data_IF_555988044606
#
_entry.id   IF_555988044606
#
_cell.length_a   1.000
_cell.length_b   1.000
_cell.length_c   1.000
_cell.angle_alpha   90.00
_cell.angle_beta   90.00
_cell.angle_gamma   90.00
#
_symmetry.space_group_name_H-M   'P 1'
#
loop_
_entity.id
_entity.type
_entity.pdbx_description
1 polymer ?
#
# COMPACT_ATOMS: atom_id res chain seq x y z
N UNK A 1 -21.87 20.82 -11.00
CA UNK A 1 -21.50 20.17 -12.47
C UNK A 1 -20.75 22.22 -12.96
N UNK A 2 -19.75 22.64 -13.28
CA UNK A 2 -19.30 23.20 -14.07
C UNK A 2 -19.29 22.65 -15.49
N UNK A 3 -20.24 23.11 -16.42
CA UNK A 3 -20.05 22.78 -18.05
C UNK A 3 -18.96 23.08 -18.27
N UNK A 4 -18.66 22.20 -19.25
CA UNK A 4 -17.43 22.30 -20.33
C UNK A 4 -17.68 24.16 -20.82
N UNK A 5 -15.97 24.63 -20.92
CA UNK A 5 -16.22 25.74 -21.92
C UNK A 5 -15.89 25.38 -22.97
N UNK A 6 -16.82 25.72 -23.74
CA UNK A 6 -16.48 26.20 -25.66
C UNK A 6 -15.39 27.39 -25.71
N UNK A 7 -14.34 26.53 -26.40
CA UNK A 7 -13.90 28.01 -26.28
C UNK A 7 -13.43 27.68 -28.31
N UNK A 8 -14.36 29.14 -28.74
CA UNK A 8 -14.76 29.04 -30.04
C UNK A 8 -12.90 29.66 -30.67
N UNK A 9 -12.19 28.95 -31.35
CA UNK A 9 -11.42 29.49 -31.58
C UNK A 9 -11.63 29.74 -33.25
N UNK A 10 -11.50 30.84 -33.76
CA UNK A 10 -11.62 31.73 -35.60
C UNK A 10 -10.22 32.17 -35.23
N UNK A 11 -9.52 30.64 -35.97
CA UNK A 11 -8.27 30.84 -36.51
C UNK A 11 -8.17 30.40 -37.84
N UNK A 12 -9.22 30.12 -38.12
CA UNK A 12 -9.40 29.87 -39.35
C UNK A 12 -9.70 30.43 -41.23
N UNK A 13 -9.18 31.88 -40.70
CA UNK A 13 -9.30 32.46 -42.09
C UNK A 13 -7.55 33.15 -42.56
N UNK A 14 -6.59 32.87 -41.12
CA UNK A 14 -5.65 33.54 -41.56
C UNK A 14 -4.78 32.49 -42.30
N UNK A 15 -4.78 31.30 -41.98
CA UNK A 15 -3.72 30.35 -42.54
C UNK A 15 -3.89 29.85 -44.16
N UNK A 16 -5.19 30.20 -44.41
CA UNK A 16 -5.48 29.85 -45.90
C UNK A 16 -5.08 30.79 -46.78
N UNK A 17 -4.15 32.00 -46.63
CA UNK A 17 -3.94 32.55 -47.28
C UNK A 17 -2.32 32.56 -47.75
N UNK A 18 -1.52 31.53 -47.91
CA UNK A 18 -0.30 31.06 -47.78
C UNK A 18 -0.06 29.89 -49.08
N UNK A 19 -1.20 29.48 -49.29
CA UNK A 19 -1.75 28.70 -50.87
C UNK A 19 -2.14 29.30 -52.01
N UNK A 20 -1.28 30.26 -52.99
CA UNK A 20 -1.55 30.84 -53.78
C UNK A 20 -2.86 30.25 -54.80
N UNK A 21 -4.14 29.70 -54.27
CA UNK A 21 -4.92 29.37 -55.17
C UNK A 21 -6.26 30.09 -55.09
N UNK A 22 -7.21 30.86 -55.88
CA UNK A 22 -8.22 31.55 -55.81
C UNK A 22 -9.25 30.57 -55.81
N UNK A 23 -10.04 31.14 -54.96
CA UNK A 23 -11.30 30.04 -53.97
C UNK A 23 -12.70 30.03 -55.35
N UNK A 24 -13.13 28.78 -55.46
CA UNK A 24 -13.45 28.10 -56.37
C UNK A 24 -15.19 28.52 -55.38
N UNK A 25 -16.07 29.12 -55.64
CA UNK A 25 -17.57 29.29 -55.28
C UNK A 25 -17.81 28.09 -55.55
N UNK A 26 -18.21 26.93 -54.62
CA UNK A 26 -19.23 25.74 -54.82
C UNK A 26 -20.21 26.08 -53.74
N UNK A 27 -21.21 26.44 -54.48
CA UNK A 27 -22.72 26.56 -53.68
C UNK A 27 -23.43 25.31 -53.23
N UNK A 28 -23.65 24.52 -51.84
CA UNK A 28 -23.53 23.31 -51.75
C UNK A 28 -24.56 23.57 -50.70
N UNK A 29 -26.03 23.32 -50.51
CA UNK A 29 -27.29 23.46 -49.74
C UNK A 29 -27.30 23.05 -48.52
N UNK A 30 -26.17 22.44 -48.05
CA UNK A 30 -25.94 21.72 -46.53
C UNK A 30 -25.12 22.02 -45.62
N UNK A 31 -25.65 23.00 -44.96
CA UNK A 31 -24.68 23.38 -43.51
C UNK A 31 -23.73 22.54 -42.91
N UNK A 32 -23.01 21.49 -43.10
CA UNK A 32 -21.91 20.74 -42.92
C UNK A 32 -20.86 21.80 -41.87
N UNK A 33 -20.97 21.88 -40.87
CA UNK A 33 -19.82 22.60 -40.04
C UNK A 33 -19.25 21.39 -39.23
N UNK A 34 -17.94 21.04 -39.81
CA UNK A 34 -17.23 19.61 -38.95
C UNK A 34 -16.63 20.12 -37.75
N UNK A 35 -17.47 19.59 -36.64
CA UNK A 35 -16.84 19.86 -35.05
C UNK A 35 -15.53 19.07 -35.08
N UNK A 36 -14.53 19.47 -35.10
CA UNK A 36 -13.44 19.25 -34.81
C UNK A 36 -13.53 19.20 -33.38
N UNK A 37 -13.75 17.91 -32.68
CA UNK A 37 -13.79 17.83 -31.30
C UNK A 37 -12.38 17.65 -31.25
N UNK A 38 -11.37 18.31 -30.76
CA UNK A 38 -10.26 18.35 -29.72
C UNK A 38 -10.13 17.72 -28.80
N UNK A 39 -10.39 16.07 -29.09
CA UNK A 39 -10.22 15.71 -27.69
C UNK A 39 -8.57 16.06 -27.29
N UNK A 40 -8.73 17.15 -26.65
CA UNK A 40 -7.53 17.11 -25.61
C UNK A 40 -7.59 15.99 -24.98
N UNK A 41 -6.46 14.96 -24.76
CA UNK A 41 -6.07 13.74 -24.02
C UNK A 41 -5.65 14.44 -22.88
N UNK A 42 -6.60 14.66 -22.28
CA UNK A 42 -6.24 15.01 -21.07
C UNK A 42 -5.12 14.08 -20.23
N UNK A 43 -4.07 14.89 -19.71
CA UNK A 43 -2.99 14.19 -19.73
C UNK A 43 -3.23 13.80 -18.04
N UNK A 44 -3.84 12.43 -17.73
CA UNK A 44 -4.35 11.92 -16.12
C UNK A 44 -2.81 11.83 -14.98
N UNK A 45 -3.00 12.56 -14.68
CA UNK A 45 -2.31 13.36 -13.01
C UNK A 45 -1.91 12.09 -12.53
N UNK A 46 -2.96 10.69 -12.28
CA UNK A 46 -2.53 9.37 -11.97
C UNK A 46 -1.14 8.87 -12.72
N UNK A 47 -1.45 8.88 -14.16
CA UNK A 47 -0.42 8.64 -14.69
C UNK A 47 1.26 9.51 -15.31
N UNK A 48 0.76 10.76 -14.53
CA UNK A 48 2.18 11.37 -14.23
C UNK A 48 3.40 11.07 -13.10
N UNK A 49 4.58 11.35 -13.35
CA UNK A 49 5.66 11.20 -12.94
C UNK A 49 5.39 11.54 -11.33
N UNK A 50 6.11 11.58 -10.19
CA UNK A 50 6.32 12.16 -9.00
C UNK A 50 7.20 11.39 -8.01
N UNK A 51 8.22 12.56 -7.14
CA UNK A 51 8.82 11.83 -5.80
C UNK A 51 8.25 11.40 -5.08
N UNK A 52 8.59 10.50 -3.72
CA UNK A 52 8.42 10.25 -2.59
C UNK A 52 9.77 9.92 -1.76
N UNK A 53 10.00 10.94 -1.29
CA UNK A 53 11.26 11.69 -0.83
C UNK A 53 12.19 10.93 -1.86
N UNK A 54 13.31 11.03 -1.60
CA UNK A 54 14.76 9.86 -2.80
C UNK A 54 13.86 9.08 -3.85
N UNK A 55 12.35 8.77 -3.49
CA UNK A 55 12.35 7.76 -4.41
C UNK A 55 12.01 7.68 -5.96
N UNK A 56 11.65 7.99 -7.38
CA UNK A 56 11.55 8.62 -8.17
C UNK A 56 10.75 7.68 -8.23
N UNK A 57 9.20 8.28 -8.73
CA UNK A 57 8.29 7.12 -9.48
C UNK A 57 7.62 7.63 -10.88
N UNK A 58 7.79 6.75 -11.91
CA UNK A 58 7.48 6.90 -13.40
C UNK A 58 5.69 7.43 -13.17
N UNK A 59 4.75 7.08 -12.39
CA UNK A 59 3.50 7.38 -12.14
C UNK A 59 2.84 6.90 -11.06
N UNK A 60 1.54 7.68 -10.91
CA UNK A 60 1.32 7.64 -9.31
C UNK A 60 0.43 6.25 -9.05
N UNK A 61 0.25 5.45 -9.39
CA UNK A 61 -0.39 4.03 -9.39
C UNK A 61 0.73 2.84 -9.05
N UNK A 62 0.26 3.01 -7.14
CA UNK A 62 1.13 2.30 -6.62
C UNK A 62 0.75 0.82 -6.35
N UNK A 63 1.31 -0.22 -6.21
CA UNK A 63 0.62 -1.85 -5.79
C UNK A 63 1.01 -1.50 -4.75
N UNK A 64 -0.27 -2.00 -3.95
CA UNK A 64 -0.73 -2.34 -2.62
C UNK A 64 0.32 -3.39 -2.02
N UNK A 65 0.50 -3.54 -0.91
CA UNK A 65 1.23 -4.19 -0.27
C UNK A 65 -0.08 -5.50 -0.19
N UNK A 66 0.27 -7.00 -1.01
CA UNK A 66 -0.58 -8.01 -0.98
C UNK A 66 -0.33 -9.24 -0.59
N UNK A 67 -0.38 -9.88 1.04
CA UNK A 67 -0.05 -11.12 1.25
C UNK A 67 -0.47 -12.02 0.27
N UNK A 68 0.32 -12.95 -0.04
CA UNK A 68 0.39 -13.79 -1.41
C UNK A 68 0.45 -15.61 -0.84
N UNK A 69 1.31 -15.54 0.57
CA UNK A 69 1.22 -17.22 0.86
C UNK A 69 1.79 -17.92 0.46
N UNK A 70 2.84 -17.36 -0.40
CA UNK A 70 3.70 -18.58 -1.70
C UNK A 70 5.17 -18.89 -1.10
N UNK A 71 5.58 -17.92 -0.02
CA UNK A 71 6.96 -18.16 0.34
C UNK A 71 7.61 -19.74 0.43
N UNK A 72 8.46 -20.19 0.11
CA UNK A 72 9.41 -21.62 0.23
C UNK A 72 9.59 -21.95 1.75
N UNK A 73 10.26 -23.40 2.07
CA UNK A 73 10.36 -23.41 3.61
C UNK A 73 11.35 -22.42 3.94
N UNK A 74 11.19 -22.05 4.92
CA UNK A 74 12.38 -21.25 5.74
C UNK A 74 11.72 -20.04 5.70
N UNK A 75 9.98 -19.25 4.84
CA UNK A 75 9.62 -18.15 4.55
C UNK A 75 10.46 -17.44 3.73
N UNK A 76 11.34 -18.32 2.75
CA UNK A 76 12.26 -17.66 1.47
C UNK A 76 11.05 -17.46 0.37
N UNK A 77 11.07 -15.92 -0.05
CA UNK A 77 10.68 -15.76 -1.11
C UNK A 77 11.36 -16.62 -2.83
N UNK A 78 10.34 -17.12 -3.43
CA UNK A 78 11.04 -17.73 -4.59
C UNK A 78 10.66 -17.44 -5.24
N UNK A 79 11.26 -18.24 -6.74
CA UNK A 79 11.35 -17.99 -8.17
C UNK A 79 10.23 -17.11 -9.38
N UNK A 80 8.94 -17.90 -8.15
CA UNK A 80 7.52 -17.05 -8.80
C UNK A 80 7.14 -16.28 -7.99
N UNK A 81 8.10 -15.47 -6.76
CA UNK A 81 7.64 -14.43 -6.51
C UNK A 81 8.73 -13.43 -7.04
N UNK A 82 9.75 -13.77 -7.71
CA UNK A 82 10.48 -12.64 -9.04
C UNK A 82 9.57 -12.52 -10.30
N UNK A 83 8.91 -13.53 -11.43
CA UNK A 83 8.53 -13.43 -11.81
C UNK A 83 6.83 -12.29 -11.46
N UNK A 84 6.47 -12.95 -10.27
CA UNK A 84 5.21 -12.06 -10.24
C UNK A 84 5.41 -10.61 -10.13
N UNK A 85 6.83 -9.85 -8.98
CA UNK A 85 6.78 -8.77 -8.75
C UNK A 85 7.65 -8.05 -10.06
N UNK A 86 8.10 -8.39 -11.10
CA UNK A 86 8.95 -7.92 -12.30
C UNK A 86 7.89 -7.84 -13.12
N UNK A 87 6.35 -8.51 -13.57
CA UNK A 87 5.01 -8.67 -14.45
C UNK A 87 4.28 -7.11 -13.66
N UNK A 88 4.42 -6.91 -12.37
CA UNK A 88 4.12 -5.68 -12.15
C UNK A 88 4.67 -4.46 -11.92
N UNK A 89 6.17 -4.77 -12.45
CA UNK A 89 6.97 -3.10 -12.41
C UNK A 89 6.78 -2.20 -13.40
N UNK A 90 5.57 -1.91 -14.06
CA UNK A 90 5.13 -0.76 -14.40
C UNK A 90 4.58 0.10 -13.59
N UNK A 91 4.17 -0.54 -12.22
CA UNK A 91 3.41 0.32 -11.39
C UNK A 91 4.56 1.28 -11.04
N UNK A 92 4.18 2.67 -10.31
CA UNK A 92 4.70 4.02 -10.21
C UNK A 92 5.76 3.20 -8.63
N UNK A 93 5.63 2.56 -7.98
CA UNK A 93 5.66 1.92 -6.86
C UNK A 93 5.51 0.56 -6.57
N UNK A 94 5.79 -0.31 -6.36
CA UNK A 94 5.26 -1.40 -5.71
C UNK A 94 6.01 -1.60 -4.28
N UNK A 95 5.05 -1.90 -3.45
CA UNK A 95 5.14 -2.41 -2.21
C UNK A 95 5.05 -3.97 -2.08
N UNK A 96 6.30 -4.62 -1.62
CA UNK A 96 5.95 -6.21 -1.18
C UNK A 96 5.14 -6.55 -0.29
N UNK A 97 4.26 -7.77 -0.53
CA UNK A 97 3.65 -8.58 0.54
C UNK A 97 4.44 -8.12 2.04
N UNK A 98 4.01 -8.34 3.22
CA UNK A 98 3.93 -8.04 4.43
C UNK A 98 5.52 -9.21 4.96
N UNK A 99 6.45 -8.81 5.11
CA UNK A 99 8.03 -9.81 5.01
C UNK A 99 7.47 -9.19 6.81
N UNK A 100 7.96 -10.83 7.56
CA UNK A 100 8.08 -10.86 9.13
C UNK A 100 9.73 -10.43 9.49
N UNK A 101 9.61 -9.23 10.29
CA UNK A 101 10.71 -8.71 10.81
C UNK A 101 11.77 -9.87 11.97
N UNK A 102 10.94 -10.89 12.04
CA UNK A 102 11.60 -12.09 13.15
C UNK A 102 10.33 -13.13 12.68
N UNK A 103 10.87 -14.26 13.58
CA UNK A 103 10.13 -15.71 13.89
C UNK A 103 8.88 -15.39 14.61
N UNK A 104 8.73 -14.75 15.42
CA UNK A 104 7.84 -14.22 16.34
C UNK A 104 6.73 -13.15 15.89
N UNK A 105 7.05 -12.72 14.84
CA UNK A 105 6.22 -11.52 13.43
C UNK A 105 5.55 -12.32 12.37
N UNK A 106 5.44 -13.93 12.80
CA UNK A 106 4.80 -14.50 11.47
C UNK A 106 3.57 -14.75 12.25
N UNK A 107 2.44 -14.50 11.55
CA UNK A 107 1.25 -14.91 11.69
C UNK A 107 0.41 -15.42 10.83
N UNK A 108 0.65 -16.11 9.84
CA UNK A 108 0.47 -17.17 8.66
C UNK A 108 1.00 -17.85 8.36
N UNK A 109 0.70 -19.06 7.45
CA UNK A 109 1.60 -20.28 6.79
C UNK A 109 1.97 -19.32 5.75
N UNK A 110 3.30 -19.82 5.27
CA UNK A 110 4.25 -19.50 3.56
C UNK A 110 3.91 -17.64 3.73
N UNK A 111 3.99 -17.01 4.48
CA UNK A 111 4.11 -15.98 4.40
C UNK A 111 5.75 -15.90 4.35
N UNK A 112 6.95 -14.98 3.56
CA UNK A 112 7.69 -14.33 4.10
C UNK A 112 8.62 -13.58 4.79
N UNK A 113 9.64 -14.08 4.95
CA UNK A 113 10.59 -13.10 6.05
C UNK A 113 11.61 -12.06 5.76
N UNK A 114 12.24 -11.58 6.30
CA UNK A 114 13.03 -10.46 6.07
C UNK A 114 14.02 -10.24 7.02
N UNK A 115 14.23 -11.90 7.90
CA UNK A 115 15.48 -11.52 9.09
C UNK A 115 16.70 -12.61 8.80
N UNK A 116 16.54 -13.50 8.04
CA UNK A 116 17.29 -14.47 7.75
C UNK A 116 18.47 -14.31 6.35
N UNK A 117 19.78 -15.24 6.16
CA UNK A 117 20.34 -14.25 5.09
C UNK A 117 19.84 -15.44 4.00
N UNK A 118 18.88 -16.82 4.01
CA UNK A 118 18.70 -16.76 2.94
C UNK A 118 16.98 -16.23 2.54
N UNK A 119 16.36 -15.80 3.34
CA UNK A 119 15.28 -14.82 2.89
C UNK A 119 15.72 -13.44 2.41
N UNK A 120 17.32 -13.06 2.55
CA UNK A 120 17.43 -11.54 2.15
C UNK A 120 17.94 -12.53 0.43
N UNK A 121 18.63 -13.57 0.22
CA UNK A 121 18.81 -14.01 -1.39
C UNK A 121 17.80 -14.33 -1.71
N UNK A 122 16.62 -14.99 -1.36
CA UNK A 122 15.27 -14.92 -1.90
C UNK A 122 14.47 -13.56 -2.34
N UNK A 123 15.06 -12.50 -2.08
CA UNK A 123 14.16 -11.01 -1.87
C UNK A 123 15.05 -10.43 -2.73
N UNK A 124 16.36 -10.60 -3.10
CA UNK A 124 17.40 -10.05 -3.51
C UNK A 124 16.57 -10.39 -5.20
N UNK A 125 16.81 -11.82 -5.29
CA UNK A 125 16.22 -12.26 -6.94
C UNK A 125 14.91 -11.35 -7.12
N UNK A 126 14.03 -11.29 -6.16
CA UNK A 126 13.37 -10.42 -6.51
C UNK A 126 13.12 -8.82 -6.99
N UNK A 127 14.15 -8.14 -5.85
CA UNK A 127 14.13 -7.06 -6.30
C UNK A 127 15.08 -6.70 -7.70
N UNK A 128 16.00 -7.79 -7.95
CA UNK A 128 17.00 -7.69 -9.13
C UNK A 128 16.20 -7.72 -9.91
N UNK A 129 14.77 -8.84 -10.28
CA UNK A 129 14.18 -9.00 -11.39
C UNK A 129 12.96 -7.75 -11.84
N UNK A 130 12.89 -6.80 -10.53
CA UNK A 130 12.05 -6.06 -10.55
C UNK A 130 12.52 -4.74 -11.44
N UNK A 131 14.08 -4.56 -10.61
CA UNK A 131 14.62 -3.51 -11.35
C UNK A 131 15.48 -3.79 -13.11
N UNK A 132 15.28 -5.45 -13.10
CA UNK A 132 16.14 -5.52 -14.54
C UNK A 132 15.17 -4.84 -15.88
N UNK A 133 13.90 -4.80 -15.59
CA UNK A 133 13.06 -3.96 -16.20
C UNK A 133 12.38 -2.50 -15.72
N UNK A 134 12.75 -1.44 -14.99
CA UNK A 134 13.33 -0.50 -14.65
C UNK A 134 12.13 0.17 -13.55
N UNK A 135 11.21 -0.82 -12.66
CA UNK A 135 10.66 -0.91 -11.52
C UNK A 135 11.14 -0.27 -10.65
N UNK A 136 10.84 -0.18 -9.57
CA UNK A 136 10.42 0.42 -8.28
C UNK A 136 10.36 -1.07 -7.09
N UNK A 137 10.97 -1.16 -5.75
CA UNK A 137 9.98 -2.12 -4.86
C UNK A 137 11.01 -1.56 -3.57
N UNK A 138 9.58 -1.19 -2.72
CA UNK A 138 9.91 -1.57 -1.60
C UNK A 138 9.36 -2.42 -0.61
N UNK A 139 10.42 -2.72 1.02
CA UNK A 139 9.80 -3.95 1.26
C UNK A 139 8.79 -3.73 2.54
N UNK A 140 7.63 -3.86 2.50
CA UNK A 140 7.05 -4.23 4.16
C UNK A 140 7.26 -4.48 5.04
N UNK A 141 7.76 -3.95 6.38
CA UNK A 141 8.12 -4.58 7.41
C UNK A 141 7.19 -4.82 8.78
N UNK A 142 6.66 -6.11 8.94
CA UNK A 142 5.30 -6.87 9.53
C UNK A 142 5.84 -7.43 10.71
N UNK A 143 5.04 -7.09 11.42
CA UNK A 143 4.61 -7.60 12.95
C UNK A 143 3.27 -8.29 13.09
N UNK A 144 2.96 -9.62 13.02
CA UNK A 144 1.18 -9.80 13.03
C UNK A 144 0.82 -9.25 14.77
N UNK A 145 1.69 -9.26 15.68
CA UNK A 145 1.27 -9.30 16.91
C UNK A 145 -0.03 -10.12 17.58
N UNK A 146 -0.97 -10.35 17.86
CA UNK A 146 -2.07 -10.93 18.85
C UNK A 146 -2.69 -11.79 17.45
N UNK A 147 -2.75 -11.56 16.08
CA UNK A 147 -3.12 -12.23 14.75
C UNK A 147 -1.74 -13.60 14.35
N UNK A 148 -1.74 -14.38 15.26
CA UNK A 148 -1.31 -15.49 14.98
C UNK A 148 -1.83 -16.91 15.61
N UNK A 149 -1.33 -17.86 15.53
CA UNK A 149 -1.65 -18.78 16.56
C UNK A 149 0.05 -19.78 16.92
N UNK A 150 -0.24 -20.42 18.31
CA UNK A 150 1.15 -20.93 18.86
C UNK A 150 1.90 -21.81 17.85
N UNK A 151 1.11 -22.66 17.19
CA UNK A 151 1.70 -23.73 15.93
C UNK A 151 2.25 -22.82 14.87
N UNK A 152 2.56 -21.56 15.00
CA UNK A 152 3.74 -20.60 13.85
C UNK A 152 4.68 -21.05 14.17
N UNK A 153 5.09 -20.76 15.69
CA UNK A 153 5.91 -20.31 16.43
C UNK A 153 6.46 -21.45 17.33
N UNK A 154 6.58 -22.61 17.36
CA UNK A 154 7.05 -23.72 18.02
C UNK A 154 8.07 -23.43 19.17
N UNK A 155 9.07 -22.68 18.43
CA UNK A 155 9.83 -22.49 19.89
C UNK A 155 9.97 -21.15 20.51
N UNK A 156 8.64 -20.13 19.83
CA UNK A 156 8.85 -18.65 20.70
C UNK A 156 6.94 -18.89 21.38
N UNK A 157 6.67 -20.08 21.72
CA UNK A 157 5.26 -20.18 22.13
C UNK A 157 4.49 -19.41 22.16
N UNK A 158 3.80 -18.60 22.68
CA UNK A 158 2.69 -17.82 22.24
C UNK A 158 2.33 -16.72 21.49
N UNK A 159 1.43 -15.85 20.57
CA UNK A 159 1.49 -14.74 20.21
C UNK A 159 1.73 -13.77 21.32
N UNK A 160 2.28 -12.51 20.37
CA UNK A 160 2.23 -11.35 21.67
C UNK A 160 1.69 -10.42 20.80
N UNK A 161 1.28 -9.25 22.42
CA UNK A 161 0.62 -8.20 21.58
C UNK A 161 0.56 -7.25 22.92
N UNK A 162 0.40 -5.98 22.86
CA UNK A 162 0.38 -4.87 23.80
C UNK A 162 -0.28 -5.48 25.20
N UNK A 163 -1.49 -6.41 25.26
CA UNK A 163 -1.73 -6.55 26.18
C UNK A 163 -2.53 -8.26 25.97
N UNK A 164 -2.45 -8.71 26.73
CA UNK A 164 -3.44 -10.81 26.87
C UNK A 164 -4.70 -10.16 26.44
N UNK A 165 -5.36 -10.07 25.56
CA UNK A 165 -6.52 -9.75 24.80
C UNK A 165 -6.81 -10.81 24.05
N UNK A 166 -7.42 -11.49 23.32
CA UNK A 166 -7.53 -12.24 22.09
C UNK A 166 -8.43 -11.89 21.43
N UNK A 167 -8.13 -11.20 19.81
CA UNK A 167 -9.14 -11.07 19.17
C UNK A 167 -10.21 -12.14 18.71
N UNK A 168 -11.77 -11.51 18.08
CA UNK A 168 -12.69 -12.35 17.94
C UNK A 168 -11.85 -12.93 16.53
N UNK A 169 -12.57 -14.41 16.25
CA UNK A 169 -12.29 -14.99 14.76
C UNK A 169 -11.63 -16.24 14.90
N UNK A 170 -10.90 -15.86 13.60
CA UNK A 170 -10.39 -17.28 13.73
C UNK A 170 -8.98 -16.77 12.82
N UNK A 171 -7.85 -18.02 12.76
CA UNK A 171 -6.78 -17.80 12.40
C UNK A 171 -6.00 -18.64 11.62
N UNK A 172 -5.26 -19.15 10.51
CA UNK A 172 -4.57 -19.81 10.00
C UNK A 172 -3.69 -20.55 11.12
N UNK A 173 -3.24 -22.38 11.42
CA UNK A 173 -2.41 -22.73 11.86
C UNK A 173 -1.12 -22.80 10.46
N UNK A 174 -0.17 -23.30 11.51
CA UNK A 174 0.57 -23.94 10.61
C UNK A 174 0.62 -25.62 9.38
N UNK A 175 -0.99 -25.94 9.87
CA UNK A 175 -1.18 -26.87 8.81
C UNK A 175 -2.18 -26.64 7.76
N UNK A 176 -2.56 -25.06 8.09
CA UNK A 176 -3.80 -24.44 7.19
C UNK A 176 -4.80 -24.55 7.49
N UNK A 177 -5.06 -25.12 8.93
CA UNK A 177 -6.36 -25.44 9.32
C UNK A 177 -6.92 -23.87 9.63
N UNK A 178 -8.43 -23.42 10.06
CA UNK A 178 -8.76 -22.89 10.88
C UNK A 178 -8.88 -22.57 12.18
N UNK A 179 -8.31 -21.77 13.01
CA UNK A 179 -8.39 -22.40 14.72
C UNK A 179 -8.75 -21.29 15.75
N UNK A 180 -9.43 -20.90 16.59
CA UNK A 180 -9.58 -19.65 17.06
C UNK A 180 -8.64 -19.07 17.34
N UNK A 181 -8.51 -17.67 17.67
CA UNK A 181 -7.15 -16.97 17.88
C UNK A 181 -6.89 -17.41 19.43
N UNK A 182 -5.57 -17.94 19.97
CA UNK A 182 -5.29 -17.87 21.48
C UNK A 182 -5.11 -16.73 21.90
N UNK A 183 -5.29 -16.48 23.72
CA UNK A 183 -4.58 -15.18 24.32
C UNK A 183 -2.99 -15.31 24.39
N UNK A 184 -3.29 -13.83 23.48
CA UNK A 184 -1.50 -13.52 23.50
C UNK A 184 -1.32 -13.47 24.44
N UNK A 185 0.31 -13.50 24.64
CA UNK A 185 1.13 -12.93 26.02
C UNK A 185 1.19 -11.36 25.74
N UNK A 186 1.12 -10.62 26.84
CA UNK A 186 1.67 -9.10 26.84
C UNK A 186 2.99 -8.90 27.13
N UNK A 187 3.59 -8.41 26.24
CA UNK A 187 4.68 -7.53 25.64
C UNK A 187 5.43 -7.21 27.26
N UNK A 188 6.43 -7.28 27.76
CA UNK A 188 7.21 -6.65 28.94
C UNK A 188 7.37 -5.81 28.12
N UNK A 189 7.78 -4.58 29.32
CA UNK A 189 8.72 -3.55 29.01
C UNK A 189 10.01 -3.53 28.84
N UNK A 190 10.61 -4.45 29.22
CA UNK A 190 12.05 -4.89 29.01
C UNK A 190 11.54 -5.84 27.70
N UNK A 191 11.05 -6.15 26.91
CA UNK A 191 11.44 -6.70 25.60
C UNK A 191 11.10 -5.38 24.42
N UNK A 192 10.75 -4.70 24.79
CA UNK A 192 10.20 -3.38 23.65
C UNK A 192 11.36 -3.20 23.16
N UNK A 193 13.09 -2.51 23.79
CA UNK A 193 13.74 -2.49 23.21
C UNK A 193 14.37 -3.69 22.08
N UNK A 194 14.52 -4.62 22.33
CA UNK A 194 15.00 -5.63 21.57
C UNK A 194 13.90 -6.17 20.05
N UNK A 195 12.52 -5.65 20.41
CA UNK A 195 11.12 -5.46 19.19
C UNK A 195 11.89 -3.81 18.49
N UNK A 196 12.01 -3.09 18.76
CA UNK A 196 12.84 -2.21 18.08
C UNK A 196 13.79 -2.72 16.74
N UNK A 197 14.82 -2.99 18.10
CA UNK A 197 16.21 -4.08 17.15
C UNK A 197 15.62 -4.79 16.19
N UNK A 198 14.84 -5.79 16.29
CA UNK A 198 14.50 -6.69 15.14
C UNK A 198 13.77 -5.63 14.12
N UNK A 199 13.13 -4.57 14.20
CA UNK A 199 13.14 -3.66 12.90
C UNK A 199 14.05 -3.27 12.36
N UNK A 200 15.24 -2.56 13.59
CA UNK A 200 16.38 -2.38 12.48
C UNK A 200 17.38 -3.35 11.94
N UNK A 201 17.18 -4.61 12.35
CA UNK A 201 17.79 -5.66 11.76
C UNK A 201 16.85 -6.26 10.00
N UNK A 202 15.46 -6.25 10.36
CA UNK A 202 15.13 -6.51 9.03
C UNK A 202 15.26 -4.85 8.07
N UNK A 203 15.23 -4.23 8.47
CA UNK A 203 15.10 -2.78 7.86
C UNK A 203 16.76 -2.74 7.12
N UNK A 204 17.97 -3.44 8.08
CA UNK A 204 18.90 -3.81 7.34
C UNK A 204 19.54 -4.72 6.03
N UNK A 205 18.37 -5.77 6.43
CA UNK A 205 18.14 -6.94 5.69
C UNK A 205 17.35 -6.54 4.48
N UNK A 206 16.51 -5.78 4.47
CA UNK A 206 15.95 -5.11 3.09
C UNK A 206 17.38 -4.34 2.42
N UNK A 207 17.58 -3.49 2.97
CA UNK A 207 18.48 -2.51 2.26
C UNK A 207 19.65 -3.57 1.34
N UNK A 208 20.33 -4.67 2.83
CA UNK A 208 20.92 -6.00 1.60
C UNK A 208 20.31 -6.67 0.57
N UNK A 209 19.05 -6.79 0.63
CA UNK A 209 18.24 -7.62 -0.09
C UNK A 209 17.81 -6.64 -1.71
N UNK A 210 18.46 -5.03 -1.55
CA UNK A 210 18.10 -4.65 -2.98
C UNK A 210 17.27 -3.95 -3.22
N UNK A 211 16.12 -3.41 -2.27
CA UNK A 211 14.92 -2.75 -1.77
C UNK A 211 15.25 -1.15 -2.02
N UNK A 212 14.45 -0.46 -2.73
CA UNK A 212 14.46 1.11 -3.12
C UNK A 212 14.29 1.61 -1.82
N UNK A 213 13.61 0.72 -0.64
CA UNK A 213 13.20 1.73 0.89
C UNK A 213 12.09 0.64 1.67
N UNK A 214 11.89 1.18 2.33
CA UNK A 214 10.91 0.57 3.53
C UNK A 214 9.27 1.11 3.64
N UNK A 215 8.56 0.13 3.92
CA UNK A 215 7.08 0.45 4.93
C UNK A 215 6.58 0.17 5.77
N UNK A 216 6.71 0.86 7.05
CA UNK A 216 6.86 0.07 8.48
C UNK A 216 5.03 -0.28 8.33
N UNK A 217 4.40 -1.46 8.74
CA UNK A 217 2.67 -1.80 8.56
C UNK A 217 2.35 -1.33 9.76
N UNK A 218 1.97 -0.26 10.51
CA UNK A 218 1.19 0.22 11.17
C UNK A 218 -0.31 0.24 11.55
N UNK A 219 -1.04 -0.79 10.80
CA UNK A 219 -1.96 -0.76 10.37
C UNK A 219 -2.85 -2.12 10.35
N UNK A 220 -4.57 -2.34 10.35
CA UNK A 220 -4.73 -3.31 9.24
C UNK A 220 -4.81 -4.51 11.22
N UNK A 221 -4.94 -3.81 12.04
CA UNK A 221 -5.22 -4.80 13.41
C UNK A 221 -3.76 -5.20 13.72
N UNK A 222 -2.45 -4.99 13.41
CA UNK A 222 -1.35 -5.60 13.51
C UNK A 222 -0.09 -4.92 14.50
N UNK A 223 0.99 -5.39 15.00
CA UNK A 223 1.34 -5.61 16.31
C UNK A 223 1.58 -3.77 16.67
N UNK A 224 1.70 -3.10 15.50
CA UNK A 224 2.00 -1.18 16.00
C UNK A 224 0.52 -0.60 16.09
N UNK A 225 -0.54 -1.36 15.21
CA UNK A 225 -1.41 -0.74 15.17
C UNK A 225 -2.42 -0.90 16.97
N UNK A 226 -2.08 -2.53 17.23
CA UNK A 226 -2.73 -2.77 18.51
C UNK A 226 -2.01 -1.81 19.34
N UNK A 227 -0.88 -1.46 19.62
CA UNK A 227 -0.62 -0.49 20.50
C UNK A 227 -0.49 0.71 20.42
N UNK A 228 -1.36 1.64 18.80
CA UNK A 228 -2.18 2.61 19.34
C UNK A 228 -3.47 2.76 19.45
N UNK A 229 -3.91 1.77 19.44
CA UNK A 229 -5.73 1.37 19.75
C UNK A 229 -5.89 1.07 21.20
N UNK A 230 -6.55 1.80 22.27
CA UNK A 230 -7.24 1.66 23.65
C UNK A 230 -8.26 0.20 23.46
N UNK A 231 -8.85 -0.07 22.64
CA UNK A 231 -9.36 -1.58 22.19
C UNK A 231 -8.21 -2.59 22.68
N UNK A 232 -7.10 -2.46 21.80
CA UNK A 232 -5.92 -3.56 22.42
C UNK A 232 -4.95 -3.51 23.51
N UNK A 233 -4.85 -2.16 23.35
CA UNK A 233 -3.75 -1.53 24.45
C UNK A 233 -4.31 -1.43 25.70
N UNK A 234 -4.36 -1.97 26.88
CA UNK A 234 -4.71 -1.64 28.44
C UNK A 234 -3.44 -1.52 28.90
N UNK A 235 -2.34 -1.05 28.61
CA UNK A 235 -1.23 -1.43 29.18
C UNK A 235 -0.78 0.38 30.27
N UNK A 236 -0.48 0.23 31.25
CA UNK A 236 -0.20 1.27 32.25
C UNK A 236 0.82 1.84 32.25
N UNK A 237 1.74 1.62 31.86
CA UNK A 237 3.52 2.18 31.49
C UNK A 237 3.17 2.89 30.42
N UNK A 238 4.69 3.73 29.94
CA UNK A 238 4.97 4.32 29.58
C UNK A 238 4.03 4.48 27.46
N UNK A 239 4.01 3.11 27.38
CA UNK A 239 3.14 2.35 26.03
C UNK A 239 1.79 2.49 25.87
N UNK A 240 0.80 2.67 27.09
CA UNK A 240 -0.64 2.49 27.36
C UNK A 240 -0.81 3.73 27.75
N UNK A 241 -2.43 4.17 27.73
CA UNK A 241 -3.04 4.85 28.42
C UNK A 241 -3.22 6.37 27.35
N UNK A 242 -2.96 7.45 27.19
CA UNK A 242 -2.48 8.10 26.53
C UNK A 242 -2.51 8.38 25.25
N UNK A 243 -2.88 8.64 24.09
CA UNK A 243 -2.37 8.88 22.83
C UNK A 243 -0.86 8.89 22.52
N UNK A 244 -0.52 9.78 23.41
CA UNK A 244 1.28 9.88 23.66
C UNK A 244 1.94 8.92 23.72
N UNK A 245 1.51 7.95 24.34
CA UNK A 245 1.99 6.67 25.11
C UNK A 245 1.42 5.94 24.34
N UNK A 246 0.74 5.55 23.70
CA UNK A 246 0.51 4.47 22.59
C UNK A 246 0.67 4.52 21.53
N UNK A 247 0.72 5.70 20.92
CA UNK A 247 2.13 5.91 19.54
C UNK A 247 3.29 5.89 19.63
N UNK A 248 4.01 5.99 20.98
CA UNK A 248 5.13 5.48 21.21
C UNK A 248 6.26 4.78 20.37
N UNK A 249 5.85 3.91 20.78
CA UNK A 249 6.60 2.56 20.17
C UNK A 249 6.49 2.96 18.66
N UNK A 250 5.08 3.40 17.83
CA UNK A 250 5.64 3.44 16.43
C UNK A 250 6.05 4.55 15.81
N UNK A 251 6.88 5.20 16.55
CA UNK A 251 6.89 6.55 16.86
C UNK A 251 8.84 5.84 16.67
N UNK A 252 9.59 5.03 17.94
CA UNK A 252 10.76 4.81 18.30
C UNK A 252 11.09 3.89 16.76
N UNK A 253 10.29 3.43 16.47
CA UNK A 253 10.60 1.99 15.86
C UNK A 253 10.53 2.87 14.38
N UNK A 254 9.60 3.61 13.46
CA UNK A 254 9.94 4.46 12.61
C UNK A 254 11.49 5.70 12.70
N UNK A 255 11.48 6.08 14.07
CA UNK A 255 13.00 7.18 14.17
C UNK A 255 14.38 5.30 14.30
N UNK A 256 13.75 4.74 14.78
CA UNK A 256 15.07 3.47 14.43
C UNK A 256 15.99 2.88 13.14
N UNK A 257 14.24 2.60 12.56
CA UNK A 257 14.22 2.57 10.92
C UNK A 257 14.76 3.30 10.07
N UNK A 258 14.38 5.30 10.66
CA UNK A 258 14.84 5.88 9.19
C UNK A 258 16.57 6.42 9.73
N UNK A 259 16.84 5.65 10.87
CA UNK A 259 18.21 6.16 11.17
C UNK A 259 18.91 4.47 10.47
N UNK A 260 18.79 3.90 9.62
CA UNK A 260 18.84 2.76 8.71
C UNK A 260 19.04 3.08 7.28
N UNK A 261 18.02 3.95 7.06
CA UNK A 261 17.35 4.44 5.38
C UNK A 261 17.80 5.85 5.37
N UNK A 262 17.60 6.49 6.18
CA UNK A 262 17.15 8.11 6.35
C UNK A 262 15.60 8.03 5.92
N UNK A 263 15.27 8.96 6.54
CA UNK A 263 13.74 9.77 6.02
C UNK A 263 13.21 9.43 4.97
N UNK A 264 13.89 10.26 4.01
CA UNK A 264 13.48 9.64 2.91
C UNK A 264 13.58 9.00 1.78
N UNK A 265 13.68 7.84 2.65
CA UNK A 265 13.28 6.46 1.93
C UNK A 265 12.40 5.18 2.88
N UNK A 266 11.58 5.63 3.72
CA UNK A 266 11.12 5.39 4.92
C UNK A 266 9.49 5.62 4.81
N UNK A 267 8.31 5.43 4.45
CA UNK A 267 6.90 5.16 5.33
C UNK A 267 6.46 4.25 5.81
N UNK A 268 5.20 4.77 6.30
CA UNK A 268 4.46 4.24 7.06
C UNK A 268 3.03 4.04 6.47
N UNK A 269 2.50 2.71 7.07
CA UNK A 269 0.91 2.34 6.48
C UNK A 269 -0.22 2.83 7.93
N UNK A 270 -0.74 3.65 7.54
CA UNK A 270 -1.68 3.29 8.96
C UNK A 270 -2.96 3.11 8.47
N UNK A 271 -4.37 2.65 9.25
CA UNK A 271 -6.08 2.21 8.96
C UNK A 271 -6.79 3.10 9.78
N UNK A 272 -6.77 4.52 10.45
CA UNK A 272 -7.66 5.02 10.83
C UNK A 272 -9.23 4.66 10.55
N UNK A 273 -9.96 4.40 11.48
CA UNK A 273 -11.36 4.09 11.56
C UNK A 273 -11.04 2.05 11.11
N UNK A 274 -10.15 1.48 10.86
CA UNK A 274 -10.13 0.53 10.91
C UNK A 274 -10.70 -0.40 11.46
N UNK A 275 -11.59 -1.43 11.31
CA UNK A 275 -12.04 -2.55 12.35
C UNK A 275 -11.60 -3.50 12.06
N UNK A 276 -10.94 -3.88 11.06
CA UNK A 276 -10.42 -5.65 10.21
C UNK A 276 -9.26 -5.98 11.81
N UNK A 277 -9.55 -7.53 12.02
CA UNK A 277 -9.00 -7.58 13.41
C UNK A 277 -9.40 -7.30 14.75
N UNK A 278 -10.34 -6.98 14.67
CA UNK A 278 -11.09 -6.94 16.23
C UNK A 278 -10.56 -5.29 16.67
N UNK A 279 -10.26 -4.27 16.03
CA UNK A 279 -9.70 -3.25 15.98
C UNK A 279 -10.75 -2.07 16.75
N UNK A 280 -10.72 -1.23 17.90
CA UNK A 280 -11.46 -0.51 17.92
C UNK A 280 -10.76 0.29 19.14
N UNK A 281 -11.12 2.11 18.68
CA UNK A 281 -10.59 3.00 19.72
C UNK A 281 -11.69 4.12 19.87
N UNK A 282 -11.86 4.91 21.09
CA UNK A 282 -12.62 5.75 21.95
C UNK A 282 -12.57 7.15 20.83
N UNK A 283 -11.40 7.31 20.50
CA UNK A 283 -10.81 8.70 20.42
C UNK A 283 -9.63 8.43 18.60
N UNK A 284 -10.61 7.71 17.97
CA UNK A 284 -9.85 8.01 16.35
C UNK A 284 -8.89 8.95 16.28
N UNK A 285 -10.08 9.78 16.48
CA UNK A 285 -9.76 11.82 15.74
C UNK A 285 -8.04 11.93 16.46
N UNK A 286 -8.53 12.31 17.63
CA UNK A 286 -7.55 12.80 18.38
C UNK A 286 -6.36 11.65 18.47
N UNK A 287 -5.93 10.48 18.50
CA UNK A 287 -5.51 9.80 18.57
C UNK A 287 -4.43 10.40 17.15
N UNK A 288 -5.09 9.80 15.49
CA UNK A 288 -4.33 10.07 14.47
C UNK A 288 -4.45 11.37 14.52
N UNK A 289 -4.99 12.87 14.82
CA UNK A 289 -4.43 14.08 14.77
C UNK A 289 -3.17 13.84 15.54
N UNK A 290 -3.00 13.51 16.77
CA UNK A 290 -1.67 13.88 17.25
C UNK A 290 -0.46 12.85 16.32
N UNK A 291 -1.04 11.19 16.24
CA UNK A 291 0.56 10.36 15.41
C UNK A 291 0.70 11.36 13.97
N UNK A 292 -0.76 12.10 13.79
CA UNK A 292 0.13 12.45 11.53
C UNK A 292 0.89 13.80 12.17
N UNK A 293 0.24 14.60 13.06
CA UNK A 293 1.32 15.88 13.50
C UNK A 293 2.76 15.37 14.20
N UNK A 294 2.65 14.09 14.77
CA UNK A 294 4.17 13.79 15.12
C UNK A 294 5.03 13.35 14.13
N UNK A 295 4.48 12.42 13.33
CA UNK A 295 5.24 12.14 11.58
C UNK A 295 5.62 13.10 11.04
N UNK A 296 4.85 14.08 11.19
CA UNK A 296 4.80 15.36 10.23
C UNK A 296 6.58 15.65 10.30
N UNK A 297 6.86 15.75 11.25
CA UNK A 297 8.30 16.46 11.98
C UNK A 297 9.33 15.44 11.51
N UNK A 298 8.72 14.09 11.12
CA UNK A 298 9.75 13.06 10.72
C UNK A 298 10.73 13.02 9.40
N UNK A 299 10.15 13.82 8.43
CA UNK A 299 10.15 13.64 6.91
C UNK A 299 10.32 12.44 6.10
N UNK A 300 9.49 11.76 6.65
CA UNK A 300 9.31 10.53 6.05
C UNK A 300 8.90 10.75 4.47
N UNK A 301 9.17 9.60 3.74
CA UNK A 301 9.32 9.40 2.22
C UNK A 301 7.50 9.45 1.81
N UNK A 302 7.04 8.96 3.00
CA UNK A 302 5.40 8.96 2.62
C UNK A 302 3.94 8.49 3.37
N UNK A 303 3.24 8.96 3.79
CA UNK A 303 2.03 8.01 4.57
C UNK A 303 1.06 7.48 3.68
N UNK A 304 0.85 6.34 4.12
CA UNK A 304 0.25 5.57 2.96
C UNK A 304 -1.42 5.39 4.11
N UNK A 305 -2.42 5.89 3.20
CA UNK A 305 -3.47 5.15 3.98
C UNK A 305 -5.09 4.40 3.85
N UNK A 306 -4.90 3.50 4.76
CA UNK A 306 -6.31 3.07 4.25
C UNK A 306 -7.87 3.53 4.74
N UNK A 307 -8.53 4.14 3.50
CA UNK A 307 -9.31 4.68 3.88
C UNK A 307 -10.53 3.42 4.06
N UNK A 308 -11.31 3.56 5.12
CA UNK A 308 -12.47 2.98 5.66
C UNK A 308 -13.67 2.12 5.29
N UNK A 309 -13.42 3.04 3.57
CA UNK A 309 -14.74 3.05 2.46
C UNK A 309 -14.41 1.32 2.24
N UNK A 310 -13.16 1.10 2.15
CA UNK A 310 -13.05 -0.39 1.98
C UNK A 310 -13.02 -1.37 3.21
N UNK A 311 -13.88 -1.40 3.21
CA UNK A 311 -13.58 -2.68 4.55
C UNK A 311 -13.51 -4.23 4.17
N UNK A 312 -12.65 -4.87 5.78
CA UNK A 312 -12.05 -6.10 5.63
C UNK A 312 -11.38 -6.61 4.21
N UNK A 313 -9.97 -5.15 4.61
CA UNK A 313 -8.42 -6.15 4.08
C UNK A 313 -9.09 -6.57 2.56
N UNK A 314 -9.57 -6.21 1.48
CA UNK A 314 -9.75 -6.92 0.39
C UNK A 314 -11.00 -8.25 0.53
N UNK A 315 -11.26 -8.54 1.49
CA UNK A 315 -12.60 -9.57 2.12
C UNK A 315 -13.79 -9.47 1.13
N UNK A 316 -14.35 -7.87 0.62
CA UNK A 316 -15.07 -7.69 0.09
C UNK A 316 -14.75 -6.63 -1.30
N UNK A 317 -15.61 -6.63 -2.06
CA UNK A 317 -15.79 -5.60 -3.64
C UNK A 317 -16.56 -4.31 -3.26
N UNK A 318 -17.07 -4.54 -1.85
CA UNK A 318 -18.10 -2.91 -1.85
C UNK A 318 -17.26 -2.33 -1.04
N UNK A 319 -18.36 -0.91 -1.51
CA UNK A 319 -17.07 0.41 -1.09
C UNK A 319 -18.00 1.08 -0.32
N UNK A 320 -18.22 1.84 0.84
CA UNK A 320 -19.25 2.39 1.86
C UNK A 320 -18.56 3.93 1.37
N UNK A 321 -19.93 4.22 0.93
CA UNK A 321 -19.81 5.58 0.16
C UNK A 321 -19.86 6.78 1.44
N UNK A 322 -20.67 6.42 2.61
CA UNK A 322 -20.34 7.28 3.98
C UNK A 322 -19.54 7.45 4.98
N UNK A 323 -18.46 6.71 4.51
CA UNK A 323 -17.38 7.16 5.62
C UNK A 323 -16.36 8.43 5.22
N UNK A 324 -15.72 8.56 6.50
CA UNK A 324 -14.60 9.55 6.70
C UNK A 324 -13.72 9.26 5.51
N UNK A 325 -13.07 9.93 5.14
CA UNK A 325 -12.11 10.30 4.05
C UNK A 325 -10.83 10.37 5.17
N UNK A 326 -10.34 9.25 5.04
CA UNK A 326 -8.63 9.33 6.27
C UNK A 326 -7.41 10.41 5.49
N UNK A 327 -7.56 10.18 4.23
CA UNK A 327 -6.94 11.04 3.37
C UNK A 327 -6.99 12.30 3.32
N UNK A 328 -8.22 12.81 3.53
CA UNK A 328 -9.21 14.45 3.14
C UNK A 328 -8.28 14.69 5.09
N UNK A 329 -8.99 14.18 5.49
CA UNK A 329 -8.78 14.42 7.35
C UNK A 329 -7.52 14.28 7.51
N UNK A 330 -6.20 13.73 7.61
CA UNK A 330 -5.54 13.68 8.29
C UNK A 330 -4.26 13.60 7.06
N UNK A 331 -4.58 13.57 5.96
CA UNK A 331 -3.15 14.24 4.84
C UNK A 331 -2.67 15.18 5.16
N UNK A 332 -3.23 16.73 4.99
CA UNK A 332 -3.03 18.06 5.30
C UNK A 332 -2.14 18.42 6.32
N UNK A 333 -2.40 16.86 7.49
CA UNK A 333 -1.51 17.39 9.17
C UNK A 333 -0.49 17.00 8.61
N UNK A 334 0.01 16.24 7.36
CA UNK A 334 1.27 15.67 7.38
C UNK A 334 1.91 16.55 6.74
N UNK A 335 1.68 17.17 5.69
CA UNK A 335 3.02 17.97 5.11
C UNK A 335 3.44 17.28 3.87
N UNK A 336 3.73 16.15 3.81
CA UNK A 336 4.48 15.43 2.84
C UNK A 336 3.06 14.28 2.07
N UNK A 337 4.64 13.87 1.04
CA UNK A 337 3.43 12.47 0.35
C UNK A 337 2.67 11.83 0.81
N UNK A 338 1.26 11.88 0.37
CA UNK A 338 0.15 10.77 0.81
C UNK A 338 -0.24 9.87 -0.35
N UNK A 339 -0.02 8.64 -0.03
CA UNK A 339 -0.86 7.14 -0.35
C UNK A 339 -1.84 7.20 -0.09
N UNK A 340 -3.13 7.01 -0.74
CA UNK A 340 -4.63 6.52 -0.26
C UNK A 340 -4.94 5.44 -0.59
N UNK A 341 -5.36 4.07 0.05
CA UNK A 341 -5.79 2.65 -0.66
C UNK A 341 -7.53 2.75 -0.39
N UNK A 342 -8.39 2.19 -1.10
CA UNK A 342 -9.54 1.80 -0.64
C UNK A 342 -10.58 1.76 -1.66
N UNK A 343 -10.33 0.72 -2.44
CA UNK A 343 -11.18 0.28 -3.51
C UNK A 343 -11.77 1.05 -4.70
N UNK A 344 -10.66 2.14 -5.02
CA UNK A 344 -10.75 3.16 -6.04
C UNK A 344 -10.33 2.43 -7.15
N UNK A 345 -11.60 2.62 -8.47
CA UNK A 345 -11.28 2.64 -9.82
C UNK A 345 -10.07 3.40 -10.24
N UNK A 346 -10.34 3.24 -11.72
CA UNK A 346 -9.82 4.32 -12.48
C UNK A 346 -9.75 5.82 -12.10
N UNK A 347 -11.33 6.39 -12.91
CA UNK A 347 -11.56 7.55 -12.80
C UNK A 347 -11.60 8.25 -11.11
N UNK A 348 -12.27 7.67 -10.22
CA UNK A 348 -12.20 8.21 -8.84
C UNK A 348 -10.78 8.06 -7.95
N UNK A 349 -9.80 7.58 -8.61
CA UNK A 349 -8.40 7.57 -8.60
C UNK A 349 -8.10 9.02 -8.97
N UNK A 350 -7.80 9.06 -10.63
CA UNK A 350 -7.47 10.53 -10.96
C UNK A 350 -8.39 11.51 -10.26
N UNK A 351 -9.44 11.31 -9.84
CA UNK A 351 -10.13 12.51 -9.38
C UNK A 351 -9.52 12.95 -7.93
N UNK A 352 -8.68 12.43 -6.98
CA UNK A 352 -8.44 12.45 -5.76
C UNK A 352 -6.74 12.58 -5.70
N UNK A 353 -5.96 12.25 -6.73
CA UNK A 353 -4.67 12.63 -7.47
C UNK A 353 -5.29 14.17 -8.01
N UNK A 354 -6.01 14.65 -8.74
CA UNK A 354 -6.04 15.70 -9.28
C UNK A 354 -6.57 16.92 -8.49
N UNK A 355 -7.12 16.87 -7.57
CA UNK A 355 -7.78 17.06 -6.74
C UNK A 355 -6.57 17.71 -5.24
N UNK A 356 -5.23 16.87 -5.50
CA UNK A 356 -4.16 16.93 -4.47
C UNK A 356 -5.00 15.96 -2.84
N UNK A 357 -5.89 15.55 -2.98
CA UNK A 357 -6.39 15.19 -1.57
C UNK A 357 -5.72 13.58 -1.77
N UNK A 358 -4.87 13.10 -2.77
CA UNK A 358 -3.45 12.17 -2.44
C UNK A 358 -2.80 12.11 -3.39
N UNK A 359 -1.13 11.89 -3.05
CA UNK A 359 -0.27 12.16 -4.61
C UNK A 359 -0.29 10.76 -5.06
N UNK A 360 -0.69 9.27 -4.38
CA UNK A 360 -0.48 8.37 -5.54
C UNK A 360 -1.59 7.44 -4.96
N UNK A 361 -2.34 6.39 -5.80
CA UNK A 361 -3.56 5.36 -5.23
C UNK A 361 -2.88 4.16 -4.98
N UNK A 362 -3.11 3.14 -4.12
CA UNK A 362 -2.46 2.12 -3.98
C UNK A 362 -3.92 1.12 -4.37
N UNK A 363 -3.45 0.15 -5.48
CA UNK A 363 -4.28 -0.63 -5.85
C UNK A 363 -3.81 -2.01 -5.50
N UNK A 364 -4.78 -2.87 -4.73
CA UNK A 364 -4.34 -4.45 -4.17
C UNK A 364 -5.39 -5.08 -5.37
N UNK A 365 -6.77 -5.75 -5.48
CA UNK A 365 -7.08 -6.38 -5.96
C UNK A 365 -6.91 -6.58 -7.33
N UNK A 366 -6.78 -5.46 -7.85
CA UNK A 366 -6.91 -4.91 -9.51
C UNK A 366 -4.93 -5.67 -9.48
N UNK A 367 -4.59 -5.08 -9.25
CA UNK A 367 -2.88 -5.57 -9.11
C UNK A 367 -3.18 -7.10 -9.39
N UNK A 368 -3.56 -7.67 -8.83
CA UNK A 368 -3.50 -9.61 -8.84
C UNK A 368 -3.63 -9.28 -10.92
N UNK A 369 -4.94 -9.54 -10.78
CA UNK A 369 -5.08 -9.83 -12.10
C UNK A 369 -4.71 -8.85 -13.34
N UNK A 370 -4.30 -7.64 -13.13
CA UNK A 370 -4.20 -6.92 -14.40
C UNK A 370 -2.39 -6.38 -13.68
N UNK A 371 -1.64 -7.28 -13.97
CA UNK A 371 -0.14 -7.11 -14.24
C UNK A 371 0.35 -5.72 -14.78
N UNK A 372 -0.46 -5.20 -15.87
CA UNK A 372 0.28 -4.36 -16.48
C UNK A 372 -1.18 -2.91 -16.48
N UNK A 373 -1.60 -3.06 -15.15
CA UNK A 373 -2.50 -2.06 -14.56
C UNK A 373 -2.52 -0.10 -15.18
N UNK A 374 -1.21 -0.20 -14.75
CA UNK A 374 -0.84 1.61 -15.54
C UNK A 374 -1.07 1.56 -17.10
N UNK A 375 -1.05 0.91 -17.76
CA UNK A 375 -1.05 0.63 -19.40
C UNK A 375 -2.71 0.49 -19.55
N UNK A 376 -3.45 -0.05 -18.79
CA UNK A 376 -4.57 -0.24 -19.28
C UNK A 376 -5.68 0.60 -18.39
N UNK A 377 -5.25 1.48 -17.52
CA UNK A 377 -5.49 3.08 -17.10
C UNK A 377 -5.26 3.89 -18.13
N UNK A 378 -4.27 3.83 -18.80
CA UNK A 378 -3.85 4.81 -20.02
C UNK A 378 -4.70 4.46 -21.19
N UNK A 379 -4.69 3.26 -21.21
CA UNK A 379 -5.64 3.07 -22.62
C UNK A 379 -7.12 2.95 -22.07
N UNK A 380 -7.20 3.02 -21.06
CA UNK A 380 -9.03 3.00 -20.57
C UNK A 380 -9.76 1.46 -21.11
N UNK A 381 -8.82 0.40 -20.90
CA UNK A 381 -8.76 -0.94 -21.56
C UNK A 381 -9.63 -1.87 -20.14
N UNK A 382 -10.14 -2.10 -20.52
CA UNK A 382 -11.30 -3.47 -19.52
C UNK A 382 -10.43 -4.03 -18.44
N UNK A 383 -10.92 -4.43 -17.18
CA UNK A 383 -9.77 -5.19 -16.00
C UNK A 383 -9.91 -6.49 -15.95
N UNK A 384 -9.35 -7.36 -16.48
CA UNK A 384 -9.36 -8.89 -15.90
C UNK A 384 -10.05 -9.02 -14.85
N UNK A 385 -11.06 -9.66 -14.54
CA UNK A 385 -11.66 -10.35 -13.56
C UNK A 385 -10.17 -11.35 -12.62
N UNK A 386 -10.39 -10.93 -11.03
CA UNK A 386 -9.80 -11.59 -10.08
C UNK A 386 -10.18 -13.06 -9.87
N UNK A 387 -9.84 -14.01 -9.21
CA UNK A 387 -10.52 -15.26 -8.58
C UNK A 387 -10.23 -15.21 -7.32
N UNK A 388 -10.33 -14.31 -5.93
CA UNK A 388 -10.65 -14.46 -4.75
C UNK A 388 -10.01 -16.10 -4.72
N UNK A 389 -10.39 -16.94 -4.56
CA UNK A 389 -9.93 -18.43 -4.31
C UNK A 389 -8.70 -18.36 -4.64
N UNK A 390 -7.75 -17.40 -5.41
CA UNK A 390 -6.26 -18.31 -5.58
C UNK A 390 -4.99 -16.79 -4.82
N UNK A 391 -5.82 -16.15 -3.99
CA UNK A 391 -5.22 -14.80 -3.61
C UNK A 391 -4.01 -15.86 -2.37
N UNK A 392 -4.21 -16.64 -2.07
CA UNK A 392 -3.60 -17.20 -0.97
C UNK A 392 -3.22 -18.56 -1.35
N UNK A 393 -1.27 -19.21 -0.94
CA UNK A 393 -1.49 -20.11 -1.14
C UNK A 393 -1.41 -20.47 -2.81
N UNK A 394 -0.82 -22.10 -2.94
CA UNK A 394 -0.71 -22.36 -4.38
C UNK A 394 0.53 -22.28 -5.02
N UNK A 395 0.16 -22.45 -6.41
CA UNK A 395 1.48 -22.12 -7.65
C UNK A 395 1.67 -21.05 -8.36
N UNK A 396 1.77 -21.38 -9.96
CA UNK A 396 1.52 -20.27 -10.43
C UNK A 396 0.18 -20.11 -11.27
N UNK A 397 -0.58 -20.45 -10.48
CA UNK A 397 -2.16 -20.41 -11.02
C UNK A 397 -2.81 -19.07 -9.87
N UNK A 398 -3.31 -17.81 -10.47
CA UNK A 398 -3.68 -16.67 -9.66
C UNK A 398 -2.69 -15.97 -9.04
N UNK A 399 -1.45 -16.58 -10.08
CA UNK A 399 -0.50 -15.39 -9.60
C UNK A 399 0.68 -14.73 -10.10
N UNK A 400 0.93 -15.64 -10.84
CA UNK A 400 2.04 -15.37 -12.45
C UNK A 400 1.28 -15.72 -13.74
N UNK A 401 0.07 -16.09 -13.44
CA UNK A 401 -1.05 -16.71 -15.28
C UNK A 401 -1.85 -15.66 -15.54
N UNK A 402 -1.90 -14.21 -15.00
CA UNK A 402 -2.55 -13.59 -15.69
C UNK A 402 -2.45 -12.62 -17.05
N UNK A 403 -2.97 -12.53 -17.96
CA UNK A 403 -2.35 -11.82 -19.07
C UNK A 403 -2.50 -10.51 -19.22
N UNK A 404 -1.42 -9.83 -19.82
CA UNK A 404 -1.45 -8.50 -19.98
C UNK A 404 -1.81 -8.34 -21.09
N UNK A 405 -2.07 -7.08 -21.69
CA UNK A 405 -2.69 -6.51 -22.70
C UNK A 405 -1.85 -6.70 -24.15
#
# INVERSE_FOLDING_TARGET
>A
MPRGAEVKLDIYQDSLMLIGRSPVKVDHPLNWRPRFLIFFNDFMKLLSKTNFGAIELSNRVVMAPLTRMRAQAGDVPGELAAQYYAQRASAGLIVSEAAQISALAKGYPATPGIYSDEQVQGWRKVTDAVHAVGGKIICQLWHVGRISHSSLHTEQGLPVAPSAIAPTGKVYTASWGLEAFETPRAIELTEIPGLIQDYVHAAKQAKLAGFDGVEVHGANGYLLDQFLHNGSNKRADQYGGSVENRSRLLLEVLQAVCGVWGSDRVGVRLSPYGTFNDMSDTDVKGLFTYLVGALSKMQLAFLHFIEPRSTMAGGTDKVAEDQPSTSKLFGPLFGGKVISAGGYGRDDAEAVVASGQADAIAFGRFFISNPDLPKRFELNAPLAPYDRKTFYGGDAKGYTDYPML
#
